data_IF_726338673170
#
_entry.id   IF_726338673170
#
_cell.length_a   1.000
_cell.length_b   1.000
_cell.length_c   1.000
_cell.angle_alpha   90.00
_cell.angle_beta   90.00
_cell.angle_gamma   90.00
#
_symmetry.space_group_name_H-M   'P 1'
#
loop_
_entity.id
_entity.type
_entity.pdbx_description
1 polymer ?
#
# COMPACT_ATOMS: atom_id res chain seq x y z
N UNK A 1 38.06 -2.25 -15.20
CA UNK A 1 37.92 -1.45 -13.32
C UNK A 1 37.66 -3.14 -12.77
N UNK A 2 38.78 -3.48 -11.94
CA UNK A 2 38.61 -4.29 -10.80
C UNK A 2 36.98 -5.14 -10.47
N UNK A 3 36.60 -5.72 -10.25
CA UNK A 3 35.52 -6.16 -9.67
C UNK A 3 36.02 -6.48 -7.69
N UNK A 4 35.49 -5.64 -6.92
CA UNK A 4 35.85 -5.64 -5.48
C UNK A 4 34.82 -5.94 -4.97
N UNK A 5 34.94 -7.44 -4.16
CA UNK A 5 33.56 -8.39 -3.96
C UNK A 5 32.63 -7.55 -2.82
N UNK A 6 31.32 -7.35 -2.56
CA UNK A 6 30.87 -6.97 -1.65
C UNK A 6 30.43 -8.51 -0.55
N UNK A 7 30.72 -7.94 0.40
CA UNK A 7 30.55 -9.39 1.70
C UNK A 7 29.11 -9.68 1.90
N UNK A 8 28.74 -10.87 1.75
CA UNK A 8 27.62 -11.78 1.86
C UNK A 8 27.19 -11.46 3.43
N UNK A 9 25.58 -10.92 3.77
CA UNK A 9 25.12 -10.89 5.02
C UNK A 9 24.82 -12.03 4.70
N UNK A 10 25.14 -12.99 6.03
CA UNK A 10 23.96 -13.65 6.77
C UNK A 10 23.00 -13.74 7.79
N UNK A 11 21.78 -13.98 7.39
CA UNK A 11 20.65 -13.51 8.26
C UNK A 11 21.00 -14.49 9.11
N UNK A 12 20.49 -14.15 10.17
CA UNK A 12 20.15 -15.11 11.10
C UNK A 12 18.19 -15.38 11.38
N UNK A 13 18.20 -16.69 11.27
CA UNK A 13 16.80 -16.86 11.63
C UNK A 13 16.23 -16.45 12.88
N UNK A 14 15.23 -15.66 12.96
CA UNK A 14 14.45 -16.00 14.26
C UNK A 14 13.37 -16.44 13.76
N UNK A 15 12.31 -17.41 13.82
CA UNK A 15 11.00 -17.94 13.39
C UNK A 15 10.33 -18.02 14.96
N UNK A 16 9.69 -16.49 14.65
CA UNK A 16 8.29 -16.52 16.13
C UNK A 16 7.22 -16.90 14.80
N UNK A 17 6.89 -18.39 15.63
CA UNK A 17 5.64 -18.70 14.93
C UNK A 17 4.61 -17.69 15.33
N UNK A 18 4.10 -16.62 14.68
CA UNK A 18 2.53 -16.52 14.74
C UNK A 18 1.48 -16.96 14.90
N UNK A 19 0.69 -17.35 15.84
CA UNK A 19 -0.43 -18.42 15.43
C UNK A 19 -1.96 -17.58 14.98
N UNK A 20 -2.58 -18.17 13.72
CA UNK A 20 -3.81 -17.31 13.06
C UNK A 20 -4.59 -17.26 14.32
N UNK A 21 -5.67 -16.38 14.46
CA UNK A 21 -6.54 -16.57 15.21
C UNK A 21 -7.82 -16.51 14.13
N UNK A 22 -8.29 -17.92 14.73
CA UNK A 22 -9.43 -18.84 13.90
C UNK A 22 -11.15 -18.39 13.83
N UNK A 23 -11.36 -17.89 13.34
CA UNK A 23 -13.01 -17.50 13.67
C UNK A 23 -14.26 -18.44 12.84
N UNK A 24 -14.52 -19.30 13.84
CA UNK A 24 -15.81 -20.44 12.96
C UNK A 24 -17.33 -19.65 13.10
N UNK A 25 -17.93 -19.68 11.84
CA UNK A 25 -18.85 -19.40 11.95
C UNK A 25 -20.03 -20.79 11.71
N UNK A 26 -20.92 -20.93 12.45
CA UNK A 26 -21.47 -22.67 12.13
C UNK A 26 -22.87 -22.07 10.71
N UNK A 27 -22.06 -23.31 9.90
CA UNK A 27 -23.36 -23.26 8.77
C UNK A 27 -24.11 -24.55 8.98
N UNK A 28 -25.64 -24.01 9.27
CA UNK A 28 -26.92 -24.47 9.24
C UNK A 28 -26.98 -25.40 8.17
N UNK A 29 -26.99 -27.08 8.63
CA UNK A 29 -27.62 -28.00 7.61
C UNK A 29 -29.52 -27.87 7.69
N UNK A 30 -29.59 -27.75 6.34
CA UNK A 30 -30.72 -28.70 6.26
C UNK A 30 -30.77 -29.86 6.14
N UNK A 31 -31.42 -30.97 6.50
CA UNK A 31 -31.80 -31.89 5.75
C UNK A 31 -32.61 -32.59 4.44
N UNK A 32 -32.48 -32.68 3.67
CA UNK A 32 -32.94 -33.06 2.95
C UNK A 32 -32.47 -34.84 1.97
N UNK A 33 -33.61 -35.45 1.35
CA UNK A 33 -33.60 -37.26 1.51
C UNK A 33 -32.58 -38.03 0.82
N UNK A 34 -32.50 -39.46 0.62
CA UNK A 34 -31.44 -40.06 0.38
C UNK A 34 -32.25 -40.52 -1.40
N UNK A 35 -30.88 -40.66 -2.41
CA UNK A 35 -31.31 -42.20 -3.43
C UNK A 35 -30.02 -42.36 -3.33
N UNK A 36 -30.04 -43.60 -3.95
CA UNK A 36 -28.89 -44.68 -3.73
C UNK A 36 -28.38 -44.88 -5.40
N UNK A 37 -27.25 -44.51 -5.76
CA UNK A 37 -26.22 -45.14 -6.63
C UNK A 37 -24.63 -44.37 -6.72
N UNK A 38 -23.73 -44.92 -7.01
CA UNK A 38 -22.56 -44.59 -7.44
C UNK A 38 -21.99 -43.73 -5.51
N UNK A 39 -20.75 -44.58 -5.54
CA UNK A 39 -20.11 -43.72 -4.35
C UNK A 39 -18.88 -43.38 -5.26
N UNK A 40 -19.42 -41.85 -5.69
CA UNK A 40 -18.74 -40.38 -5.62
C UNK A 40 -18.26 -40.04 -4.27
N UNK A 41 -17.39 -40.10 -4.07
CA UNK A 41 -16.54 -39.99 -2.74
C UNK A 41 -16.73 -38.50 -2.44
N UNK A 42 -17.24 -38.03 -1.57
CA UNK A 42 -17.68 -36.26 -1.86
C UNK A 42 -16.12 -35.90 -2.06
N UNK A 43 -16.43 -35.32 -2.72
CA UNK A 43 -15.09 -34.17 -3.26
C UNK A 43 -14.99 -33.44 -1.65
N UNK A 44 -14.17 -33.64 -0.72
CA UNK A 44 -14.70 -32.35 0.05
C UNK A 44 -13.87 -31.49 -0.66
N UNK A 45 -15.17 -30.19 -0.45
CA UNK A 45 -15.21 -29.01 -0.87
C UNK A 45 -14.81 -28.65 0.31
N UNK A 46 -13.18 -28.20 0.03
CA UNK A 46 -12.22 -27.36 1.23
C UNK A 46 -13.19 -26.67 1.05
N UNK A 47 -13.27 -26.52 2.90
CA UNK A 47 -13.79 -24.74 3.20
C UNK A 47 -12.51 -24.20 2.88
N UNK A 48 -13.02 -23.06 1.85
CA UNK A 48 -11.53 -22.15 1.51
C UNK A 48 -11.75 -21.14 2.64
N UNK A 49 -10.69 -21.72 3.75
CA UNK A 49 -10.05 -20.61 4.59
C UNK A 49 -9.96 -19.67 3.83
N UNK A 50 -10.19 -18.37 3.70
CA UNK A 50 -9.91 -17.39 3.19
C UNK A 50 -9.13 -16.67 4.52
N UNK A 51 -7.57 -16.98 4.76
CA UNK A 51 -6.80 -15.98 5.43
C UNK A 51 -7.36 -14.54 5.81
N UNK A 52 -7.21 -14.02 6.83
CA UNK A 52 -7.57 -12.73 7.73
C UNK A 52 -6.40 -11.73 7.18
N UNK A 53 -6.01 -11.01 6.74
CA UNK A 53 -4.88 -9.86 6.11
C UNK A 53 -4.78 -8.60 6.68
N UNK A 54 -5.87 -8.26 7.32
CA UNK A 54 -5.61 -7.37 8.10
C UNK A 54 -4.78 -7.00 8.75
N UNK A 55 -4.48 -5.63 8.99
CA UNK A 55 -3.17 -5.27 9.52
C UNK A 55 -3.35 -4.08 10.55
N UNK A 56 -2.87 -3.98 11.37
CA UNK A 56 -2.87 -2.26 12.47
C UNK A 56 -1.21 -2.13 12.60
N UNK A 57 -1.11 -0.88 12.02
CA UNK A 57 0.47 -0.52 12.10
C UNK A 57 0.37 1.31 12.41
N UNK A 58 0.48 1.88 13.62
CA UNK A 58 0.54 2.56 13.93
C UNK A 58 -0.83 3.88 14.30
N UNK A 59 -1.62 2.98 15.02
CA UNK A 59 -2.85 3.38 14.68
C UNK A 59 -3.62 3.27 13.62
N UNK A 60 -3.32 3.06 12.33
CA UNK A 60 -3.93 3.18 10.94
C UNK A 60 -4.18 1.16 10.85
N UNK A 61 -5.50 1.15 10.87
CA UNK A 61 -6.01 -0.06 10.26
C UNK A 61 -6.35 -0.20 8.91
N UNK A 62 -5.78 -1.17 8.19
CA UNK A 62 -5.58 -1.17 7.16
C UNK A 62 -6.77 -3.16 6.95
N UNK A 63 -7.14 -3.20 5.52
CA UNK A 63 -7.71 -4.44 5.43
C UNK A 63 -6.76 -5.42 4.89
N UNK A 64 -5.28 -5.38 4.64
CA UNK A 64 -4.59 -6.00 4.06
C UNK A 64 -3.12 -5.18 3.90
N UNK A 65 -2.16 -6.08 3.91
CA UNK A 65 -0.64 -5.94 4.14
C UNK A 65 -0.10 -4.60 3.19
N UNK A 66 -0.97 -4.77 1.73
CA UNK A 66 -0.31 -4.37 0.55
C UNK A 66 -0.57 -2.99 0.02
N UNK A 67 0.24 -2.01 -0.09
CA UNK A 67 0.34 -0.48 -0.14
C UNK A 67 0.72 -0.01 -1.52
N UNK A 68 0.11 0.95 -2.31
CA UNK A 68 1.11 1.11 -3.12
C UNK A 68 1.83 2.12 -2.64
N UNK A 69 3.47 1.94 -3.24
CA UNK A 69 4.35 2.65 -2.97
C UNK A 69 4.10 4.07 -3.28
N UNK A 70 4.90 4.87 -2.80
CA UNK A 70 5.37 6.66 -3.11
C UNK A 70 5.64 6.68 -4.26
N UNK A 71 5.28 7.74 -4.93
CA UNK A 71 5.53 7.92 -6.48
C UNK A 71 5.13 6.85 -7.13
N UNK A 72 4.66 5.75 -6.73
CA UNK A 72 4.09 4.97 -8.20
C UNK A 72 2.62 5.28 -9.02
N UNK A 73 1.76 5.54 -7.97
CA UNK A 73 0.44 6.19 -8.06
C UNK A 73 0.04 7.80 -8.22
N UNK A 74 1.16 8.50 -8.08
CA UNK A 74 1.10 10.25 -8.22
C UNK A 74 0.03 10.29 -6.70
N UNK A 75 -0.72 11.01 -6.91
CA UNK A 75 -1.47 11.49 -5.95
C UNK A 75 -3.01 10.24 -6.30
N UNK A 76 -3.14 9.35 -6.69
CA UNK A 76 -3.88 8.79 -6.96
C UNK A 76 -5.53 9.03 -7.45
N UNK A 77 -5.48 10.33 -8.09
CA UNK A 77 -6.87 10.37 -8.97
C UNK A 77 -6.27 10.53 -10.41
N UNK A 78 -5.24 9.56 -10.94
CA UNK A 78 -4.87 9.24 -12.15
C UNK A 78 -5.11 8.12 -12.38
N UNK A 79 -5.39 7.09 -11.24
CA UNK A 79 -4.97 5.58 -11.10
C UNK A 79 -7.17 5.01 -11.50
N UNK A 80 -7.87 3.91 -12.22
CA UNK A 80 -8.40 3.51 -12.20
C UNK A 80 -8.99 3.45 -10.96
N UNK A 81 -10.42 3.23 -10.38
CA UNK A 81 -11.07 2.78 -9.97
C UNK A 81 -10.49 1.15 -9.32
N UNK A 82 -10.87 0.05 -10.28
CA UNK A 82 -10.48 -0.84 -9.93
C UNK A 82 -9.39 -1.74 -9.24
N UNK A 83 -8.01 -0.68 -9.46
CA UNK A 83 -6.86 -0.82 -8.77
C UNK A 83 -7.09 -0.73 -7.18
N UNK A 84 -7.71 0.44 -6.92
CA UNK A 84 -7.78 0.92 -5.46
C UNK A 84 -8.60 0.05 -4.93
N UNK A 85 -9.49 -0.92 -5.29
CA UNK A 85 -10.29 -2.31 -4.37
C UNK A 85 -9.30 -3.26 -4.66
N UNK A 86 -8.05 -3.46 -5.08
CA UNK A 86 -6.83 -4.14 -5.16
C UNK A 86 -6.46 -4.12 -3.64
N UNK A 87 -6.16 -2.97 -3.32
CA UNK A 87 -4.43 -2.55 -2.72
C UNK A 87 -5.44 -2.10 -1.07
N UNK A 88 -4.25 -1.98 0.03
CA UNK A 88 -5.09 -1.91 1.26
C UNK A 88 -5.16 -0.17 1.60
N UNK A 89 -4.63 0.18 1.17
CA UNK A 89 -4.56 1.88 0.36
C UNK A 89 -3.16 2.49 -0.02
N UNK A 90 -2.82 3.78 -0.37
CA UNK A 90 -1.41 4.58 -1.10
C UNK A 90 -0.76 5.25 -0.06
N UNK A 91 0.57 5.39 -0.73
CA UNK A 91 1.39 6.43 -0.35
C UNK A 91 1.71 7.36 -1.18
N UNK A 92 1.10 8.40 -0.91
CA UNK A 92 1.27 9.68 -1.99
C UNK A 92 2.53 10.15 -2.76
N UNK A 93 2.72 10.46 -3.61
CA UNK A 93 3.58 11.27 -4.44
C UNK A 93 4.26 12.33 -3.01
N UNK A 94 5.96 12.24 -2.83
CA UNK A 94 6.44 12.99 -1.91
C UNK A 94 5.92 14.47 -2.26
N UNK A 95 5.94 15.29 -0.87
CA UNK A 95 5.50 16.40 -0.89
C UNK A 95 6.39 17.81 -0.10
N UNK A 96 6.60 18.51 -0.73
CA UNK A 96 7.68 19.62 -0.29
C UNK A 96 6.82 20.84 -0.03
N UNK A 97 7.15 22.12 0.60
CA UNK A 97 6.28 23.17 0.81
C UNK A 97 5.91 23.83 -0.41
N UNK A 98 7.16 23.98 -1.03
CA UNK A 98 6.86 24.91 -2.20
C UNK A 98 6.93 23.59 -3.88
N UNK A 99 5.85 24.43 -4.26
CA UNK A 99 6.09 23.14 -6.03
C UNK A 99 7.89 23.04 -6.22
N UNK A 100 8.24 21.78 -6.46
CA UNK A 100 9.52 21.47 -7.53
C UNK A 100 9.01 21.08 -9.01
N UNK A 101 9.97 21.47 -9.79
CA UNK A 101 10.15 21.35 -11.16
C UNK A 101 10.57 19.73 -11.75
N UNK A 102 11.37 19.20 -10.43
CA UNK A 102 12.39 17.96 -10.63
C UNK A 102 13.01 18.11 -11.59
N UNK A 103 13.63 16.92 -11.60
CA UNK A 103 14.71 17.00 -13.12
C UNK A 103 14.71 16.92 -14.35
N UNK A 104 15.21 17.41 -15.08
CA UNK A 104 14.99 17.31 -16.63
C UNK A 104 15.39 15.93 -17.06
N UNK A 105 14.38 15.42 -18.22
CA UNK A 105 14.16 14.72 -18.99
C UNK A 105 15.12 14.31 -19.90
N UNK A 106 16.55 12.82 -19.85
CA UNK A 106 15.21 11.41 -19.46
C UNK A 106 15.49 11.43 -18.16
N UNK A 107 14.94 11.33 -17.09
CA UNK A 107 14.91 10.81 -15.86
C UNK A 107 14.02 9.39 -15.53
N UNK A 108 13.99 8.57 -16.49
CA UNK A 108 13.33 7.42 -16.25
C UNK A 108 14.13 6.41 -17.13
N UNK A 109 14.45 4.89 -17.18
CA UNK A 109 15.52 4.40 -17.81
C UNK A 109 15.10 2.77 -17.29
N UNK A 110 14.83 1.83 -18.30
CA UNK A 110 14.44 0.55 -17.88
C UNK A 110 15.86 -0.29 -17.76
N UNK A 111 16.14 -1.51 -17.05
CA UNK A 111 17.06 -2.36 -16.82
C UNK A 111 16.64 -3.53 -16.55
N UNK A 112 17.31 -4.96 -16.54
CA UNK A 112 16.90 -5.85 -16.62
C UNK A 112 16.20 -6.17 -15.29
N UNK A 113 14.47 -6.71 -15.38
CA UNK A 113 14.14 -6.85 -14.05
C UNK A 113 13.35 -5.77 -13.20
N UNK A 114 13.66 -4.45 -13.93
CA UNK A 114 13.35 -3.45 -13.32
C UNK A 114 13.53 -2.15 -14.04
N UNK A 115 13.60 -0.94 -13.00
CA UNK A 115 13.38 0.34 -13.66
C UNK A 115 14.68 1.50 -12.88
N UNK A 116 15.63 2.27 -13.32
CA UNK A 116 16.00 3.69 -12.69
C UNK A 116 15.19 4.34 -12.88
N UNK A 117 15.09 5.53 -11.57
CA UNK A 117 14.77 6.51 -11.94
C UNK A 117 15.04 7.86 -11.20
N UNK A 118 15.50 9.18 -11.48
CA UNK A 118 15.50 10.44 -11.05
C UNK A 118 14.58 11.77 -11.14
N UNK A 119 13.35 11.76 -10.64
CA UNK A 119 12.12 12.38 -10.67
C UNK A 119 12.62 13.78 -10.03
N UNK A 120 13.61 13.86 -9.07
CA UNK A 120 13.98 14.88 -8.55
C UNK A 120 12.65 15.42 -7.72
N UNK A 121 11.71 14.74 -7.33
CA UNK A 121 10.65 14.70 -6.61
C UNK A 121 10.05 16.09 -6.93
N UNK A 122 9.56 16.28 -8.71
CA UNK A 122 8.61 16.79 -8.85
C UNK A 122 7.22 16.57 -7.96
N UNK A 123 6.76 18.05 -8.08
CA UNK A 123 5.22 17.96 -7.06
C UNK A 123 4.35 19.25 -6.88
N UNK A 124 3.96 19.67 -6.91
CA UNK A 124 2.66 21.08 -6.69
C UNK A 124 3.06 21.35 -5.30
N UNK A 125 3.45 21.42 -4.58
CA UNK A 125 4.07 21.96 -3.09
C UNK A 125 2.53 21.81 -2.48
N UNK A 126 2.82 21.56 -1.10
CA UNK A 126 1.76 21.38 0.17
C UNK A 126 0.29 21.94 0.06
N UNK A 127 0.18 23.62 -0.61
CA UNK A 127 -0.60 24.17 -0.31
C UNK A 127 -1.84 23.79 -1.95
N UNK A 128 -1.31 23.41 -2.52
CA UNK A 128 -1.38 22.81 -3.97
C UNK A 128 -2.41 21.68 -3.02
N UNK A 129 -1.69 20.55 -2.96
CA UNK A 129 -1.98 19.22 -2.27
C UNK A 129 -3.32 19.36 -1.30
N UNK A 130 -3.66 20.16 -0.49
CA UNK A 130 -4.36 20.54 0.43
C UNK A 130 -5.25 21.26 -0.23
N UNK A 131 -5.36 21.65 -1.31
CA UNK A 131 -6.42 22.27 -2.17
C UNK A 131 -7.16 21.46 -3.01
N UNK A 132 -6.46 20.73 -4.44
CA UNK A 132 -7.06 20.17 -4.78
C UNK A 132 -7.16 18.62 -5.22
N UNK A 133 -6.51 18.12 -3.79
CA UNK A 133 -5.98 16.59 -3.36
C UNK A 133 -6.37 15.97 -2.19
N UNK A 134 -6.58 16.70 -1.26
CA UNK A 134 -6.83 16.27 0.02
C UNK A 134 -8.93 16.18 0.09
N UNK A 135 -9.25 17.32 -0.47
CA UNK A 135 -11.11 16.92 -0.52
C UNK A 135 -11.77 15.68 -1.41
N UNK A 136 -10.57 14.69 -2.05
CA UNK A 136 -10.67 14.20 -3.29
C UNK A 136 -10.45 12.74 -2.19
N UNK A 137 -9.31 12.76 -1.07
CA UNK A 137 -9.28 12.07 -0.73
C UNK A 137 -10.38 11.75 0.31
N UNK A 138 -10.64 12.55 0.94
CA UNK A 138 -11.45 12.62 2.14
C UNK A 138 -12.98 11.55 1.60
N UNK A 139 -13.32 11.74 0.51
CA UNK A 139 -14.50 10.80 -0.35
C UNK A 139 -13.91 9.39 -0.67
N UNK A 140 -13.24 8.85 -0.45
CA UNK A 140 -12.64 8.24 -0.67
C UNK A 140 -12.80 6.80 0.68
N UNK A 141 -12.86 5.65 0.10
CA UNK A 141 -12.74 4.24 1.07
C UNK A 141 -11.68 3.78 0.64
N UNK A 142 -10.32 4.48 0.84
CA UNK A 142 -9.31 3.86 0.50
C UNK A 142 -8.01 4.92 1.28
N UNK A 143 -7.63 4.34 2.00
CA UNK A 143 -6.28 5.38 3.42
C UNK A 143 -5.57 5.75 2.36
N UNK A 144 -5.07 7.54 2.20
CA UNK A 144 -3.64 7.60 1.65
C UNK A 144 -2.84 8.26 2.93
N UNK A 145 -1.72 7.51 2.78
CA UNK A 145 -0.70 8.05 3.42
C UNK A 145 0.26 9.23 2.68
N UNK A 146 0.03 10.55 3.44
CA UNK A 146 1.17 11.07 2.54
C UNK A 146 2.72 11.33 2.89
N UNK A 147 3.56 10.95 1.73
CA UNK A 147 4.66 11.36 1.81
C UNK A 147 5.29 12.78 2.41
N UNK A 148 6.16 13.21 3.15
CA UNK A 148 6.13 14.74 3.07
C UNK A 148 7.64 14.31 3.09
N UNK A 149 8.41 15.83 2.48
CA UNK A 149 9.71 15.68 2.14
C UNK A 149 10.86 17.11 2.56
N UNK A 150 11.43 17.17 2.76
CA UNK A 150 11.81 18.54 3.69
C UNK A 150 13.39 18.67 4.03
N UNK A 151 14.01 19.44 3.44
CA UNK A 151 15.60 19.41 3.15
C UNK A 151 16.40 19.79 4.39
N UNK A 152 15.21 20.13 5.44
CA UNK A 152 15.68 20.20 6.87
C UNK A 152 14.49 19.96 7.72
N UNK A 153 14.75 19.66 9.55
CA UNK A 153 14.07 18.99 9.93
C UNK A 153 12.99 20.19 10.55
N UNK A 154 13.27 21.27 9.98
CA UNK A 154 12.23 22.82 10.08
C UNK A 154 11.16 22.49 9.44
N UNK A 155 11.56 22.06 7.98
CA UNK A 155 10.92 21.83 6.77
C UNK A 155 9.75 20.70 6.91
N UNK A 156 9.98 19.62 7.60
CA UNK A 156 9.52 18.55 8.29
C UNK A 156 8.50 19.09 9.68
N UNK A 157 8.70 19.80 10.14
CA UNK A 157 7.91 20.00 11.40
C UNK A 157 7.00 21.12 10.75
N UNK A 158 6.91 21.88 9.87
CA UNK A 158 6.55 22.78 9.30
C UNK A 158 4.91 22.02 7.94
N UNK A 159 5.65 21.31 7.27
CA UNK A 159 5.16 20.15 6.97
C UNK A 159 3.87 19.25 7.76
N UNK A 160 4.25 18.67 8.25
CA UNK A 160 3.80 17.84 9.14
C UNK A 160 2.61 18.85 10.13
N UNK A 161 3.04 20.63 10.17
CA UNK A 161 1.70 20.82 11.08
C UNK A 161 0.58 21.56 10.17
N UNK A 162 1.24 21.67 8.86
CA UNK A 162 0.11 21.90 7.95
C UNK A 162 -1.18 20.90 7.58
N UNK A 163 -0.42 19.75 7.72
CA UNK A 163 -1.27 18.50 6.96
C UNK A 163 -1.60 18.16 8.00
N UNK A 164 -1.70 18.80 9.62
CA UNK A 164 -2.75 18.00 10.65
C UNK A 164 -3.90 18.71 10.93
N UNK A 165 -4.82 17.65 10.71
CA UNK A 165 -6.28 18.02 10.85
C UNK A 165 -6.80 18.40 9.92
N UNK A 166 -5.92 18.05 8.41
CA UNK A 166 -6.71 18.11 6.82
C UNK A 166 -7.52 16.79 6.83
N UNK A 167 -8.31 17.24 6.21
CA UNK A 167 -9.37 16.27 5.92
C UNK A 167 -8.78 15.48 4.56
N UNK A 168 -9.13 13.64 4.56
CA UNK A 168 -8.37 13.25 4.09
C UNK A 168 -6.57 12.71 4.00
N UNK A 169 -6.12 13.14 4.68
CA UNK A 169 -4.64 12.82 5.29
C UNK A 169 -4.65 12.49 6.74
#
# INVERSE_FOLDING_TARGET
MRDRGVPRLRGAAHSRRLRPRVHRRPCLRRLGRRLAGAAVSPVLCRERVTPDLSVEVGGLKLRGPVLAASGTFGYGTEVPLLERRALAGMVSKGIFLKPRAGTAPSRIVETPSGMLNAIGLQGPGVDALIRDYAPKWEAWDFPVLVNINGESASEYGELAARLDGVPGV
#
